data_IF_292803618396
#
_entry.id   IF_292803618396
#
_cell.length_a   1.000
_cell.length_b   1.000
_cell.length_c   1.000
_cell.angle_alpha   90.00
_cell.angle_beta   90.00
_cell.angle_gamma   90.00
#
_symmetry.space_group_name_H-M   'P 1'
#
loop_
_entity.id
_entity.type
_entity.pdbx_description
1 polymer ?
#
# COMPACT_ATOMS: atom_id res chain seq x y z
N UNK A 1 -0.43 -27.07 -30.13
CA UNK A 1 -0.65 -25.40 -29.48
C UNK A 1 -1.60 -25.10 -29.80
N UNK A 2 -2.55 -25.33 -28.64
CA UNK A 2 -4.05 -25.04 -28.55
C UNK A 2 -4.02 -23.79 -28.66
N UNK A 3 -4.74 -22.87 -29.33
CA UNK A 3 -5.38 -21.45 -29.46
C UNK A 3 -6.67 -21.46 -28.37
N UNK A 4 -6.63 -21.22 -27.27
CA UNK A 4 -7.26 -20.40 -26.50
C UNK A 4 -8.39 -19.30 -27.22
N UNK A 5 -9.63 -20.26 -27.97
CA UNK A 5 -10.52 -19.06 -28.31
C UNK A 5 -11.04 -17.97 -27.22
N UNK A 6 -10.57 -16.81 -26.73
CA UNK A 6 -11.25 -16.04 -26.06
C UNK A 6 -12.32 -15.78 -26.87
N UNK A 7 -13.80 -16.11 -27.09
CA UNK A 7 -14.44 -15.71 -27.25
C UNK A 7 -15.31 -13.89 -27.17
N UNK A 8 -15.29 -13.19 -28.31
CA UNK A 8 -15.66 -11.82 -28.39
C UNK A 8 -16.84 -11.47 -27.93
N UNK A 9 -17.30 -11.02 -27.16
CA UNK A 9 -18.22 -10.02 -26.82
C UNK A 9 -19.78 -10.57 -26.45
N UNK A 10 -20.06 -11.80 -26.20
CA UNK A 10 -21.47 -12.11 -25.72
C UNK A 10 -21.58 -11.01 -24.48
N UNK A 11 -22.99 -10.59 -24.23
CA UNK A 11 -22.74 -9.75 -23.01
C UNK A 11 -23.43 -11.18 -22.63
N UNK A 12 -23.07 -11.21 -21.13
CA UNK A 12 -23.60 -12.27 -20.17
C UNK A 12 -24.72 -12.13 -19.55
N UNK A 13 -26.04 -12.57 -19.98
CA UNK A 13 -27.24 -12.77 -19.80
C UNK A 13 -27.49 -12.83 -18.50
N UNK A 14 -26.50 -13.63 -17.76
CA UNK A 14 -27.24 -14.01 -16.39
C UNK A 14 -26.22 -12.66 -15.32
N UNK A 15 -25.04 -11.78 -16.20
CA UNK A 15 -24.55 -10.79 -15.23
C UNK A 15 -24.64 -9.66 -16.31
N UNK A 16 -25.89 -9.19 -16.22
CA UNK A 16 -25.97 -7.48 -16.67
C UNK A 16 -25.11 -6.43 -16.36
N UNK A 17 -24.49 -5.74 -17.43
CA UNK A 17 -23.92 -4.05 -16.85
C UNK A 17 -24.53 -3.32 -15.89
N UNK A 18 -24.06 -3.63 -14.66
CA UNK A 18 -24.90 -2.69 -13.44
C UNK A 18 -25.06 -1.41 -13.42
N UNK A 19 -26.02 -0.50 -13.86
CA UNK A 19 -26.29 0.73 -13.58
C UNK A 19 -26.41 1.43 -12.37
N UNK A 20 -26.35 2.70 -12.63
CA UNK A 20 -26.84 3.50 -11.13
C UNK A 20 -27.70 3.26 -10.11
N UNK A 21 -28.57 2.69 -10.98
CA UNK A 21 -29.76 2.06 -9.97
C UNK A 21 -29.39 0.83 -9.24
N UNK A 22 -28.81 0.12 -9.77
CA UNK A 22 -28.22 -0.99 -9.01
C UNK A 22 -27.46 -0.96 -8.42
N UNK A 23 -26.35 0.21 -8.55
CA UNK A 23 -25.22 0.86 -7.50
C UNK A 23 -26.17 1.47 -5.86
N UNK A 24 -27.59 1.88 -6.39
CA UNK A 24 -27.61 2.66 -5.12
C UNK A 24 -28.49 1.56 -4.08
N UNK A 25 -28.81 0.14 -4.74
CA UNK A 25 -29.35 -0.85 -3.83
C UNK A 25 -28.38 -1.62 -3.53
N UNK A 26 -27.32 -1.51 -3.53
CA UNK A 26 -25.98 -2.45 -3.72
C UNK A 26 -25.51 -1.92 -2.03
N UNK A 27 -25.11 -3.62 -1.29
CA UNK A 27 -25.17 -3.39 0.12
C UNK A 27 -23.83 -3.79 0.47
N UNK A 28 -23.22 -3.10 1.57
CA UNK A 28 -22.12 -3.60 2.15
C UNK A 28 -21.55 -5.08 2.40
N UNK A 29 -20.53 -5.46 1.99
CA UNK A 29 -20.35 -6.91 1.64
C UNK A 29 -20.14 -7.36 3.28
N UNK A 30 -19.77 -6.46 4.32
CA UNK A 30 -19.76 -6.45 5.73
C UNK A 30 -21.43 -7.40 6.09
N UNK A 31 -22.55 -7.13 5.28
CA UNK A 31 -24.20 -7.53 6.08
C UNK A 31 -24.77 -8.52 5.19
N UNK A 32 -24.17 -8.57 3.81
CA UNK A 32 -23.99 -9.78 2.91
C UNK A 32 -23.32 -10.73 3.13
N UNK A 33 -21.96 -10.77 3.47
CA UNK A 33 -21.20 -12.09 3.30
C UNK A 33 -21.88 -12.89 4.46
N UNK A 34 -21.98 -12.95 5.74
CA UNK A 34 -22.16 -13.73 6.48
C UNK A 34 -23.30 -14.68 6.46
N UNK A 35 -24.52 -13.98 5.41
CA UNK A 35 -25.66 -14.88 5.26
C UNK A 35 -25.51 -15.82 3.93
N UNK A 36 -24.00 -15.47 3.57
CA UNK A 36 -23.87 -16.98 2.04
C UNK A 36 -22.85 -17.42 2.68
N UNK A 37 -21.77 -16.87 3.27
CA UNK A 37 -20.10 -17.71 3.16
C UNK A 37 -20.67 -18.13 5.04
N UNK A 38 -19.58 -19.16 5.46
CA UNK A 38 -19.54 -19.69 7.06
C UNK A 38 -18.48 -18.48 7.68
N UNK A 39 -18.57 -18.20 8.79
CA UNK A 39 -18.14 -17.58 9.54
C UNK A 39 -16.53 -17.09 9.13
N UNK A 40 -15.30 -18.16 9.12
CA UNK A 40 -14.10 -18.15 8.42
C UNK A 40 -14.06 -17.45 7.90
N UNK A 41 -14.90 -18.13 6.56
CA UNK A 41 -14.77 -17.71 5.36
C UNK A 41 -14.95 -16.20 5.07
N UNK A 42 -16.53 -15.74 5.66
CA UNK A 42 -16.57 -14.14 5.84
C UNK A 42 -15.54 -13.55 6.47
N UNK A 43 -14.68 -13.81 7.28
CA UNK A 43 -13.81 -13.27 8.10
C UNK A 43 -12.22 -12.78 6.82
N UNK A 44 -12.06 -13.80 6.45
CA UNK A 44 -11.49 -14.26 5.71
C UNK A 44 -11.52 -12.51 4.52
N UNK A 45 -12.49 -12.91 4.23
CA UNK A 45 -12.89 -11.97 2.54
C UNK A 45 -12.59 -10.45 3.09
N UNK A 46 -13.64 -10.16 4.61
CA UNK A 46 -13.29 -9.18 5.14
C UNK A 46 -12.20 -8.43 5.62
N UNK A 47 -11.27 -9.21 5.57
CA UNK A 47 -10.01 -8.59 6.45
C UNK A 47 -9.46 -7.85 5.45
N UNK A 48 -8.27 -6.44 5.59
CA UNK A 48 -8.08 -6.00 4.55
C UNK A 48 -6.92 -6.77 4.45
N UNK A 49 -6.58 -6.82 3.08
CA UNK A 49 -5.26 -7.48 2.53
C UNK A 49 -4.38 -6.28 2.09
N UNK A 50 -2.88 -6.54 2.50
CA UNK A 50 -1.45 -5.68 2.86
C UNK A 50 -1.18 -6.38 3.45
N UNK A 51 0.26 -5.28 3.08
CA UNK A 51 0.97 -5.23 4.36
C UNK A 51 0.33 -4.20 5.37
N UNK A 52 0.25 -4.58 6.98
CA UNK A 52 -0.01 -3.80 7.98
C UNK A 52 0.47 -2.74 7.95
N UNK A 53 -0.35 -1.59 8.37
CA UNK A 53 0.07 -0.32 8.22
C UNK A 53 1.14 0.09 9.64
N UNK A 54 2.04 0.80 9.02
CA UNK A 54 3.20 0.59 9.91
C UNK A 54 3.06 1.49 10.78
N UNK A 55 3.19 1.63 12.27
CA UNK A 55 2.64 2.48 13.07
C UNK A 55 3.82 3.64 13.22
N UNK A 56 4.86 3.80 13.03
CA UNK A 56 5.83 4.34 12.65
C UNK A 56 6.50 4.21 11.12
N UNK A 57 6.00 5.90 10.69
CA UNK A 57 6.16 5.94 8.90
C UNK A 57 7.63 7.36 9.00
N UNK A 58 8.46 6.98 8.17
CA UNK A 58 9.55 7.90 7.97
C UNK A 58 9.17 9.64 7.03
N UNK A 59 8.66 10.24 7.81
CA UNK A 59 8.24 11.76 7.34
C UNK A 59 9.45 12.14 5.84
N UNK A 60 8.63 12.37 4.99
CA UNK A 60 9.62 12.57 3.90
C UNK A 60 9.70 14.36 3.90
N UNK A 61 10.68 14.63 4.30
CA UNK A 61 10.99 15.85 4.48
C UNK A 61 11.94 16.52 3.27
N UNK A 62 12.07 17.95 2.60
CA UNK A 62 12.73 18.46 1.72
C UNK A 62 13.77 19.31 2.36
N UNK A 63 14.59 18.81 2.64
CA UNK A 63 16.23 19.81 3.43
C UNK A 63 16.84 20.08 2.38
N UNK A 64 17.69 20.88 2.54
CA UNK A 64 18.73 21.31 1.51
C UNK A 64 19.80 20.96 2.63
N UNK A 65 21.01 20.10 1.79
CA UNK A 65 22.35 19.86 2.57
C UNK A 65 23.52 20.42 1.60
N UNK A 66 23.84 20.48 2.39
CA UNK A 66 25.88 20.70 1.37
C UNK A 66 26.15 19.78 0.68
N UNK A 67 26.69 20.36 -0.26
CA UNK A 67 26.74 19.64 -1.40
C UNK A 67 28.13 18.11 -1.31
N UNK A 68 29.19 18.37 -0.72
CA UNK A 68 30.11 17.91 0.13
C UNK A 68 29.36 16.30 0.38
N UNK A 69 28.45 17.18 1.55
CA UNK A 69 27.42 16.14 2.50
C UNK A 69 26.95 14.76 1.40
N UNK A 70 25.81 15.34 0.20
CA UNK A 70 25.58 14.71 -0.63
C UNK A 70 25.93 14.16 -1.17
N UNK A 71 27.57 14.16 -1.98
CA UNK A 71 28.35 13.50 -2.70
C UNK A 71 28.85 12.69 -1.81
N UNK A 72 29.37 12.72 -0.60
CA UNK A 72 29.72 11.28 0.56
C UNK A 72 28.99 10.60 0.39
N UNK A 73 27.60 10.70 0.70
CA UNK A 73 26.87 9.23 1.12
C UNK A 73 26.20 9.27 -0.29
N UNK A 74 26.12 9.68 -1.81
CA UNK A 74 26.12 9.18 -2.77
C UNK A 74 26.88 8.17 -3.41
N UNK A 75 28.66 9.11 -2.92
CA UNK A 75 29.65 8.13 -3.33
C UNK A 75 29.63 6.44 -2.46
N UNK A 76 28.91 6.15 -1.57
CA UNK A 76 28.60 5.21 -0.92
C UNK A 76 27.57 4.23 -1.74
N UNK A 77 26.55 4.39 -2.78
CA UNK A 77 25.79 3.82 -3.60
C UNK A 77 24.49 3.38 -3.11
N UNK A 78 24.01 2.40 -3.23
CA UNK A 78 22.61 2.24 -2.77
C UNK A 78 21.97 2.38 -1.29
N UNK A 79 21.01 2.65 -1.13
CA UNK A 79 21.34 3.46 0.49
C UNK A 79 21.64 4.21 0.84
N UNK A 80 21.96 4.91 0.49
CA UNK A 80 23.06 6.35 0.98
C UNK A 80 21.22 7.53 1.60
N UNK A 81 20.43 7.14 1.52
CA UNK A 81 19.21 7.87 1.94
C UNK A 81 19.02 7.29 3.11
N UNK A 82 19.34 5.92 3.68
CA UNK A 82 19.61 5.36 4.97
C UNK A 82 20.77 5.34 5.60
N UNK A 83 21.57 5.28 4.81
CA UNK A 83 23.31 6.15 5.98
C UNK A 83 22.69 7.67 6.66
N UNK A 84 22.47 8.19 5.65
CA UNK A 84 22.08 9.75 5.94
C UNK A 84 21.12 9.59 7.04
N UNK A 85 20.28 9.52 7.00
CA UNK A 85 19.22 8.73 8.13
C UNK A 85 19.83 8.63 9.35
N UNK A 86 20.75 7.31 9.01
CA UNK A 86 21.35 6.64 10.05
C UNK A 86 22.46 8.27 11.07
N UNK A 87 23.06 8.53 10.42
CA UNK A 87 24.10 9.77 10.65
C UNK A 87 23.51 10.88 11.06
N UNK A 88 22.46 11.11 11.06
CA UNK A 88 21.56 12.49 12.09
C UNK A 88 21.17 11.69 13.35
N UNK A 89 20.81 10.48 13.13
CA UNK A 89 19.93 10.00 14.37
C UNK A 89 21.28 9.94 15.54
N UNK A 90 22.62 9.34 14.97
CA UNK A 90 23.56 9.34 15.84
C UNK A 90 23.94 10.75 16.26
N UNK A 91 23.97 11.75 15.57
CA UNK A 91 24.43 12.54 16.12
C UNK A 91 23.45 13.30 17.29
N UNK A 92 22.06 13.13 17.03
CA UNK A 92 21.16 13.36 17.98
C UNK A 92 21.21 12.47 18.82
N UNK A 93 21.63 11.38 19.31
CA UNK A 93 21.87 10.65 20.37
C UNK A 93 23.58 11.44 20.88
N UNK A 94 24.15 11.75 19.83
CA UNK A 94 25.89 12.03 20.84
C UNK A 94 25.68 13.45 21.68
N UNK A 95 24.67 14.32 20.97
CA UNK A 95 24.10 15.59 20.74
C UNK A 95 23.12 16.03 21.56
N UNK A 96 22.14 14.96 22.85
CA UNK A 96 21.24 14.95 23.06
C UNK A 96 21.34 16.89 23.58
N UNK A 97 20.25 17.57 23.03
CA UNK A 97 20.55 19.07 22.99
C UNK A 97 20.38 19.20 24.22
N UNK A 98 21.43 20.12 24.60
CA UNK A 98 21.46 21.06 26.03
C UNK A 98 20.42 21.95 25.55
N UNK A 99 19.33 22.03 26.02
CA UNK A 99 18.53 22.85 25.77
C UNK A 99 17.46 22.88 27.05
#
# INVERSE_FOLDING_TARGET
MSKSKVQPHTPDIDNPAWKREDFAKARPAREVLPGIFSKGRTDALLKPRGRPKADVTKVRVGIRLSPDVIDHFKASGDGWQTRIDAALRQFIAEHPGSR
#
